data_IF_202740564145
#
_entry.id   IF_202740564145
#
_cell.length_a   1.000
_cell.length_b   1.000
_cell.length_c   1.000
_cell.angle_alpha   90.00
_cell.angle_beta   90.00
_cell.angle_gamma   90.00
#
_symmetry.space_group_name_H-M   'P 1'
#
loop_
_entity.id
_entity.type
_entity.pdbx_description
1 polymer ?
#
# COMPACT_ATOMS: atom_id res chain seq x y z
N UNK A 1 -7.51 40.32 1.02
CA UNK A 1 -7.24 39.82 2.25
C UNK A 1 -8.08 38.99 2.62
N UNK A 2 -7.68 37.14 2.50
CA UNK A 2 -9.11 36.43 3.60
C UNK A 2 -8.54 36.30 5.05
N UNK A 3 -8.81 36.90 5.82
CA UNK A 3 -8.21 37.13 7.42
C UNK A 3 -8.37 35.14 7.93
N UNK A 4 -7.16 34.31 7.69
CA UNK A 4 -7.06 33.31 8.23
C UNK A 4 -6.91 33.20 9.50
N UNK A 5 -6.71 34.02 9.94
CA UNK A 5 -6.97 34.63 11.49
C UNK A 5 -7.78 33.56 12.27
N UNK A 6 -7.91 32.04 12.62
CA UNK A 6 -8.07 31.60 13.79
C UNK A 6 -7.21 29.97 13.75
N UNK A 7 -6.61 29.86 14.09
CA UNK A 7 -5.62 28.90 14.92
C UNK A 7 -5.78 28.94 16.31
N UNK A 8 -6.79 29.23 16.98
CA UNK A 8 -7.14 29.33 17.95
C UNK A 8 -8.30 28.05 18.32
N UNK A 9 -8.32 27.12 18.09
CA UNK A 9 -9.55 26.15 17.59
C UNK A 9 -9.85 25.91 19.38
N UNK A 10 -9.48 26.38 20.08
CA UNK A 10 -9.73 26.29 22.20
C UNK A 10 -10.03 25.10 22.08
N UNK A 11 -9.83 24.29 21.49
CA UNK A 11 -10.64 22.49 21.78
C UNK A 11 -9.15 21.47 22.53
N UNK A 12 -9.86 21.20 23.45
CA UNK A 12 -9.11 20.00 24.50
C UNK A 12 -9.48 18.65 23.83
N UNK A 13 -8.28 18.52 23.16
CA UNK A 13 -9.01 16.64 22.56
C UNK A 13 -8.54 15.35 23.65
N UNK A 14 -9.62 14.63 23.32
CA UNK A 14 -9.99 13.66 24.25
C UNK A 14 -8.62 12.56 23.78
N UNK A 15 -8.79 11.76 24.93
CA UNK A 15 -7.21 10.93 25.05
C UNK A 15 -7.98 9.63 24.47
N UNK A 16 -7.45 9.23 23.40
CA UNK A 16 -8.17 7.85 22.64
C UNK A 16 -7.86 6.82 23.22
N UNK A 17 -8.66 6.21 23.62
CA UNK A 17 -9.26 4.99 24.75
C UNK A 17 -9.49 3.74 23.69
N UNK A 18 -8.09 3.07 23.09
CA UNK A 18 -8.33 2.16 22.17
C UNK A 18 -8.21 0.75 23.05
N UNK A 19 -10.27 0.60 23.05
CA UNK A 19 -10.19 -1.04 23.76
C UNK A 19 -9.69 -2.30 23.07
N UNK A 20 -9.50 -3.21 23.89
CA UNK A 20 -8.54 -4.29 23.46
C UNK A 20 -8.78 -4.56 21.78
N UNK A 21 -9.97 -4.60 21.40
CA UNK A 21 -11.29 -4.87 20.24
C UNK A 21 -11.19 -3.78 19.43
N UNK A 22 -10.45 -2.54 19.63
CA UNK A 22 -10.45 -1.41 18.51
C UNK A 22 -9.73 -1.30 17.57
N UNK A 23 -10.03 -2.01 16.59
CA UNK A 23 -9.51 -1.54 15.08
C UNK A 23 -10.19 -0.07 14.99
N UNK A 24 -8.63 0.90 14.84
CA UNK A 24 -8.92 2.15 14.58
C UNK A 24 -9.07 1.80 12.99
N UNK A 25 -10.42 3.47 12.61
CA UNK A 25 -10.41 3.20 11.33
C UNK A 25 -9.40 3.67 10.02
N UNK A 26 -9.12 2.53 9.36
CA UNK A 26 -7.95 3.36 8.01
C UNK A 26 -8.47 4.30 7.32
N UNK A 27 -7.67 5.42 7.88
CA UNK A 27 -8.12 6.79 7.12
C UNK A 27 -7.23 6.37 5.81
N UNK A 28 -8.18 7.06 4.49
CA UNK A 28 -7.03 7.18 3.00
C UNK A 28 -5.86 7.85 3.56
N UNK A 29 -4.64 7.49 2.61
CA UNK A 29 -3.42 7.96 2.97
C UNK A 29 -3.49 9.48 2.31
N UNK A 30 -3.34 10.61 3.06
CA UNK A 30 -3.13 12.01 1.92
C UNK A 30 -1.83 11.82 1.36
N UNK A 31 -2.64 12.20 -0.11
CA UNK A 31 -1.45 12.54 -1.70
C UNK A 31 -1.83 14.05 -1.52
N UNK A 32 -0.66 14.33 -1.35
CA UNK A 32 -0.39 16.23 -2.14
C UNK A 32 -0.45 16.11 -3.56
N UNK A 33 -0.74 17.19 -3.91
CA UNK A 33 -0.43 17.05 -5.73
C UNK A 33 1.13 17.88 -5.59
N UNK A 34 1.18 18.17 -7.05
CA UNK A 34 2.44 19.09 -7.01
C UNK A 34 2.06 20.36 -6.91
N UNK A 35 2.73 20.90 -5.96
CA UNK A 35 2.39 22.36 -5.39
C UNK A 35 3.56 23.33 -6.04
N UNK A 36 2.91 24.21 -6.18
CA UNK A 36 3.92 25.40 -6.81
C UNK A 36 4.89 25.93 -5.57
N UNK A 37 5.98 26.39 -6.13
CA UNK A 37 7.06 26.83 -4.94
C UNK A 37 6.27 27.89 -3.68
N UNK A 38 4.94 28.34 -4.31
CA UNK A 38 4.33 29.26 -3.34
C UNK A 38 3.12 28.40 -2.55
N UNK A 39 2.77 27.89 -3.29
CA UNK A 39 1.73 26.95 -1.99
C UNK A 39 2.54 25.95 -1.61
N UNK A 40 3.88 25.43 -1.77
CA UNK A 40 4.84 25.04 -0.90
C UNK A 40 5.03 25.64 0.15
N UNK A 41 5.51 26.84 0.31
CA UNK A 41 6.22 27.78 1.18
C UNK A 41 4.58 27.92 1.77
N UNK A 42 3.37 28.27 1.64
CA UNK A 42 2.29 28.69 2.27
C UNK A 42 1.95 27.11 3.19
N UNK A 43 1.67 25.69 2.59
CA UNK A 43 1.65 24.62 2.80
C UNK A 43 2.24 24.21 3.99
N UNK A 44 4.28 24.55 4.27
CA UNK A 44 5.25 25.09 5.42
C UNK A 44 4.77 25.38 6.69
N UNK A 45 4.72 26.54 6.30
CA UNK A 45 4.06 27.70 7.09
C UNK A 45 2.86 27.55 8.03
N UNK A 46 1.96 26.54 7.34
CA UNK A 46 0.72 26.16 7.89
C UNK A 46 1.17 25.22 8.75
N UNK A 47 1.84 24.18 8.31
CA UNK A 47 2.41 23.42 9.31
C UNK A 47 3.64 23.07 10.46
N UNK A 48 4.07 24.41 9.82
CA UNK A 48 5.03 24.72 11.00
C UNK A 48 4.57 25.83 12.28
N UNK A 49 3.10 26.46 11.92
CA UNK A 49 2.72 26.89 12.47
C UNK A 49 1.84 26.17 13.33
N UNK A 50 1.31 25.31 13.06
CA UNK A 50 0.39 24.25 13.42
C UNK A 50 1.58 23.51 14.58
N UNK A 51 2.35 23.14 14.05
CA UNK A 51 3.25 22.35 15.46
C UNK A 51 3.61 23.31 16.19
N UNK A 52 3.96 24.68 15.82
CA UNK A 52 4.47 25.35 17.25
C UNK A 52 3.27 25.47 18.21
N UNK A 53 2.03 25.39 17.83
CA UNK A 53 0.94 25.58 18.55
C UNK A 53 0.81 24.36 19.55
N UNK A 54 0.67 23.29 18.59
CA UNK A 54 0.43 21.87 19.53
C UNK A 54 1.67 21.84 20.49
N UNK A 55 3.03 22.12 20.46
CA UNK A 55 3.75 21.75 21.24
C UNK A 55 3.80 22.82 22.38
N UNK A 56 3.77 24.15 21.96
CA UNK A 56 3.04 24.65 23.35
C UNK A 56 2.16 24.12 24.05
N UNK A 57 1.33 23.40 23.63
CA UNK A 57 -0.23 23.06 24.24
C UNK A 57 0.26 21.35 25.05
N UNK A 58 1.30 20.97 24.12
CA UNK A 58 1.67 19.43 25.33
C UNK A 58 2.37 20.17 26.45
N UNK A 59 3.46 20.81 25.77
CA UNK A 59 4.36 21.76 27.33
C UNK A 59 3.76 21.88 27.83
N UNK A 60 2.90 23.08 27.87
CA UNK A 60 1.93 23.06 28.75
C UNK A 60 0.34 22.33 29.93
N UNK A 61 0.65 21.17 28.91
CA UNK A 61 -0.07 20.39 29.25
C UNK A 61 -0.09 19.93 30.72
N UNK A 62 -0.92 19.77 32.02
CA UNK A 62 -0.80 19.73 33.37
C UNK A 62 -1.01 18.27 33.59
N UNK A 63 -1.31 17.54 32.88
CA UNK A 63 -1.16 15.41 32.99
C UNK A 63 -0.92 14.94 31.64
N UNK A 64 -0.61 13.32 31.83
CA UNK A 64 -0.67 13.08 30.96
C UNK A 64 -1.75 12.76 29.66
N UNK A 65 -3.16 12.53 30.08
CA UNK A 65 -4.37 12.65 29.71
C UNK A 65 -4.56 13.49 28.53
N UNK A 66 -4.16 14.75 29.05
CA UNK A 66 -4.31 15.99 28.06
C UNK A 66 -3.60 16.20 27.15
N UNK A 67 -1.91 15.93 27.29
CA UNK A 67 -0.79 15.27 26.31
C UNK A 67 -1.38 14.74 25.46
N UNK A 68 -1.59 13.55 25.76
CA UNK A 68 -2.07 12.43 24.86
C UNK A 68 -3.38 12.35 23.96
N UNK A 69 -4.66 13.39 24.27
CA UNK A 69 -4.99 14.28 23.79
C UNK A 69 -4.21 14.65 22.40
N UNK A 70 -3.48 16.09 22.41
CA UNK A 70 -2.92 17.09 21.92
C UNK A 70 -1.76 15.59 21.07
N UNK A 71 -1.15 14.78 21.24
CA UNK A 71 -0.70 14.17 20.16
C UNK A 71 -1.43 12.98 19.30
N UNK A 72 -2.39 12.55 19.97
CA UNK A 72 -3.39 11.84 19.19
C UNK A 72 -4.30 12.87 18.06
N UNK A 73 -4.29 13.82 18.34
CA UNK A 73 -5.20 15.09 17.35
C UNK A 73 -4.29 15.27 16.27
N UNK A 74 -3.00 15.38 16.63
CA UNK A 74 -1.68 15.48 15.11
C UNK A 74 -2.24 15.43 14.00
N UNK A 75 -2.54 13.72 13.89
CA UNK A 75 -3.07 13.53 12.42
C UNK A 75 -3.85 13.75 11.98
N UNK A 76 -4.49 14.35 12.72
CA UNK A 76 -5.89 14.96 12.29
C UNK A 76 -6.23 15.95 11.88
N UNK A 77 -5.53 17.04 12.60
CA UNK A 77 -5.62 18.52 12.29
C UNK A 77 -4.53 18.96 11.60
N UNK A 78 -3.80 18.16 10.73
CA UNK A 78 -2.57 18.01 9.86
C UNK A 78 -3.30 17.80 8.70
N UNK A 79 -4.23 16.67 8.76
CA UNK A 79 -5.15 16.00 7.53
C UNK A 79 -6.35 16.70 6.87
N UNK A 80 -6.75 17.82 8.15
CA UNK A 80 -7.53 18.76 7.76
C UNK A 80 -6.85 19.93 6.78
N UNK A 81 -6.01 20.23 7.73
CA UNK A 81 -5.12 21.75 7.28
C UNK A 81 -4.79 21.67 6.12
N UNK A 82 -3.73 20.28 5.51
CA UNK A 82 -3.37 20.19 4.01
C UNK A 82 -4.18 19.17 2.91
N UNK A 83 -5.80 19.29 3.79
CA UNK A 83 -6.25 18.44 2.43
C UNK A 83 -7.26 19.23 0.96
N UNK A 84 -6.55 20.85 1.01
CA UNK A 84 -6.69 22.00 0.34
C UNK A 84 -5.65 21.56 -0.96
N UNK A 85 -4.52 20.89 -0.47
CA UNK A 85 -3.44 20.27 -1.59
C UNK A 85 -2.72 19.55 -1.58
N UNK A 86 -4.26 18.20 -1.59
CA UNK A 86 -4.59 17.02 -1.97
C UNK A 86 -5.26 17.11 -3.03
N UNK A 87 -6.09 17.97 -3.64
CA UNK A 87 -7.19 17.85 -4.71
C UNK A 87 -6.66 18.77 -6.09
N UNK A 88 -6.33 17.68 -7.33
CA UNK A 88 -6.45 18.07 -8.13
C UNK A 88 -7.66 18.91 -8.48
N UNK A 89 -7.94 20.29 -8.97
CA UNK A 89 -9.10 21.04 -9.59
C UNK A 89 -9.67 20.16 -10.91
N UNK A 90 -9.90 19.18 -10.99
CA UNK A 90 -10.17 18.58 -11.91
C UNK A 90 -11.07 17.29 -11.63
N UNK A 91 -12.47 17.83 -11.21
CA UNK A 91 -13.98 17.38 -11.95
C UNK A 91 -13.92 17.23 -13.46
N UNK A 92 -13.75 16.36 -13.70
CA UNK A 92 -13.97 16.41 -15.48
C UNK A 92 -15.59 16.88 -15.67
N UNK A 93 -15.48 18.17 -16.26
CA UNK A 93 -16.96 17.84 -16.67
C UNK A 93 -17.54 16.84 -17.23
N UNK A 94 -18.61 16.08 -16.85
CA UNK A 94 -18.96 15.04 -17.96
C UNK A 94 -18.99 15.50 -19.33
N UNK A 95 -18.27 14.48 -20.47
CA UNK A 95 -18.82 15.21 -21.64
C UNK A 95 -19.84 15.11 -22.27
N UNK A 96 -20.44 16.45 -23.29
CA UNK A 96 -21.71 16.77 -23.97
C UNK A 96 -21.37 15.33 -24.55
N UNK A 97 -23.14 15.07 -24.25
CA UNK A 97 -23.38 13.93 -24.44
C UNK A 97 -23.92 13.73 -25.91
N UNK A 98 -23.01 12.84 -26.95
CA UNK A 98 -24.24 13.00 -28.42
C UNK A 98 -25.19 12.63 -28.14
N UNK A 99 -26.11 13.28 -29.42
CA UNK A 99 -27.54 13.33 -29.73
C UNK A 99 -27.70 11.75 -29.78
N UNK A 100 -29.15 11.63 -28.94
CA UNK A 100 -29.63 10.32 -28.79
C UNK A 100 -29.83 9.43 -29.78
N UNK A 101 -29.84 9.91 -31.23
CA UNK A 101 -29.91 8.77 -32.53
C UNK A 101 -28.45 8.39 -32.52
N UNK A 102 -27.23 8.90 -32.53
CA UNK A 102 -26.25 8.12 -32.78
C UNK A 102 -25.99 6.91 -31.84
N UNK A 103 -26.05 7.28 -30.55
CA UNK A 103 -26.30 6.23 -29.36
C UNK A 103 -26.89 4.81 -29.08
N UNK A 104 -28.21 5.27 -29.94
CA UNK A 104 -28.84 3.79 -30.30
C UNK A 104 -28.73 3.01 -31.91
N UNK A 105 -28.01 3.75 -32.73
CA UNK A 105 -27.31 3.10 -33.97
C UNK A 105 -26.12 2.41 -33.40
N UNK A 106 -25.25 2.89 -32.85
CA UNK A 106 -24.14 2.34 -32.00
C UNK A 106 -24.63 1.19 -31.60
N UNK A 107 -25.39 1.04 -29.96
CA UNK A 107 -25.70 0.19 -29.63
C UNK A 107 -26.65 -0.79 -30.43
N UNK A 108 -27.24 -0.90 -31.71
CA UNK A 108 -27.20 -1.74 -32.16
C UNK A 108 -26.00 -2.56 -32.67
N UNK A 109 -25.33 -1.99 -33.62
CA UNK A 109 -24.44 -2.45 -33.58
C UNK A 109 -23.68 -3.25 -32.95
N UNK A 110 -22.86 -2.55 -31.45
CA UNK A 110 -22.65 -3.31 -30.94
C UNK A 110 -22.85 -5.03 -30.64
N UNK A 111 -24.59 -5.21 -30.60
CA UNK A 111 -25.10 -6.09 -30.27
C UNK A 111 -25.25 -7.07 -31.25
N UNK A 112 -25.18 -6.30 -32.27
CA UNK A 112 -24.95 -7.32 -33.82
C UNK A 112 -23.50 -7.96 -33.79
N UNK A 113 -22.44 -7.59 -33.11
CA UNK A 113 -21.32 -7.87 -33.13
C UNK A 113 -21.16 -8.63 -31.90
N UNK A 114 -21.25 -8.39 -30.92
CA UNK A 114 -21.56 -8.97 -29.48
C UNK A 114 -22.52 -10.22 -29.77
N UNK A 115 -23.00 -10.51 -30.51
CA UNK A 115 -23.88 -12.01 -30.35
C UNK A 115 -23.00 -12.93 -31.39
N UNK A 116 -22.37 -12.26 -32.39
CA UNK A 116 -21.18 -12.91 -33.39
C UNK A 116 -20.53 -13.61 -32.40
N UNK A 117 -19.33 -12.44 -31.95
CA UNK A 117 -18.00 -12.93 -31.22
C UNK A 117 -18.58 -13.58 -29.68
N UNK A 118 -20.12 -13.76 -29.09
CA UNK A 118 -20.36 -15.25 -28.06
C UNK A 118 -20.55 -16.08 -28.92
N UNK A 119 -21.40 -16.16 -30.04
CA UNK A 119 -21.48 -17.93 -30.80
C UNK A 119 -19.82 -18.21 -30.46
N UNK A 120 -18.54 -17.59 -31.16
CA UNK A 120 -17.06 -18.26 -30.90
C UNK A 120 -16.55 -18.02 -29.82
N UNK A 121 -17.12 -17.27 -28.55
CA UNK A 121 -16.55 -17.72 -27.29
C UNK A 121 -16.96 -18.99 -26.60
N UNK A 122 -18.44 -19.06 -27.06
CA UNK A 122 -18.77 -20.54 -26.39
C UNK A 122 -17.73 -21.82 -26.93
N UNK A 123 -17.51 -21.92 -28.20
CA UNK A 123 -16.86 -23.14 -28.20
C UNK A 123 -15.09 -23.35 -27.97
N UNK A 124 -14.92 -22.08 -27.61
CA UNK A 124 -13.40 -22.37 -26.87
C UNK A 124 -13.49 -21.86 -25.30
N UNK A 125 -14.59 -22.21 -24.51
CA UNK A 125 -14.70 -21.30 -23.20
C UNK A 125 -14.93 -22.74 -22.35
N UNK A 126 -14.84 -23.98 -22.64
CA UNK A 126 -14.33 -25.06 -21.79
C UNK A 126 -13.40 -25.50 -21.54
N UNK A 127 -12.40 -25.48 -21.91
CA UNK A 127 -11.27 -25.41 -21.72
C UNK A 127 -10.19 -24.38 -20.03
N UNK A 128 -10.63 -23.25 -20.65
CA UNK A 128 -9.68 -22.40 -19.59
C UNK A 128 -10.30 -22.34 -18.33
N UNK A 129 -12.20 -22.30 -18.67
CA UNK A 129 -12.36 -22.24 -17.06
C UNK A 129 -12.07 -23.28 -16.07
N UNK A 130 -11.80 -24.58 -16.52
CA UNK A 130 -10.96 -25.62 -15.69
C UNK A 130 -9.98 -25.21 -15.54
N UNK A 131 -9.03 -24.85 -15.83
CA UNK A 131 -7.20 -24.55 -15.50
C UNK A 131 -7.38 -23.56 -14.10
N UNK A 132 -8.78 -22.30 -14.58
CA UNK A 132 -8.74 -21.24 -13.31
C UNK A 132 -9.11 -22.19 -12.22
N UNK A 133 -10.41 -22.93 -12.32
CA UNK A 133 -10.60 -23.44 -10.75
C UNK A 133 -10.11 -24.13 -10.51
N UNK A 134 -8.94 -24.94 -11.09
CA UNK A 134 -7.77 -25.94 -10.33
C UNK A 134 -6.56 -25.08 -9.78
N UNK A 135 -6.42 -23.68 -10.24
CA UNK A 135 -5.37 -22.83 -9.80
C UNK A 135 -5.87 -22.15 -8.57
N UNK A 136 -7.21 -21.78 -8.56
CA UNK A 136 -8.03 -21.71 -7.13
C UNK A 136 -7.71 -22.38 -6.08
N UNK A 137 -8.01 -23.34 -6.42
CA UNK A 137 -8.17 -24.98 -5.36
C UNK A 137 -6.62 -25.13 -4.54
N UNK A 138 -5.23 -25.15 -5.46
CA UNK A 138 -4.00 -25.30 -5.03
C UNK A 138 -3.56 -23.88 -4.02
N UNK A 139 -4.17 -22.93 -4.45
CA UNK A 139 -4.00 -21.28 -3.40
C UNK A 139 -4.55 -21.50 -2.27
N UNK A 140 -5.24 -22.55 -1.98
CA UNK A 140 -5.99 -22.43 -0.57
C UNK A 140 -5.39 -23.40 0.19
N UNK A 141 -4.33 -24.54 -0.66
CA UNK A 141 -4.03 -25.72 0.91
C UNK A 141 -2.52 -24.21 1.46
N UNK A 142 -2.46 -23.85 2.53
CA UNK A 142 -1.15 -23.30 2.66
C UNK A 142 -0.13 -24.76 2.56
N UNK A 143 0.85 -24.06 2.06
CA UNK A 143 2.19 -25.07 1.91
C UNK A 143 2.38 -25.80 2.66
N UNK A 144 3.34 -27.21 2.45
CA UNK A 144 3.41 -27.90 4.02
C UNK A 144 4.55 -26.60 4.48
N UNK A 145 4.26 -26.94 6.36
CA UNK A 145 5.43 -26.08 6.33
C UNK A 145 6.64 -26.75 6.04
N UNK A 146 7.37 -26.14 5.46
CA UNK A 146 9.00 -26.30 5.13
C UNK A 146 9.68 -26.66 6.16
N UNK A 147 10.20 -27.32 6.17
CA UNK A 147 11.16 -28.28 7.58
C UNK A 147 12.29 -27.19 6.73
N UNK A 148 13.42 -27.42 8.04
CA UNK A 148 14.69 -26.94 8.18
C UNK A 148 15.28 -27.19 6.89
N UNK A 149 15.34 -28.44 7.29
CA UNK A 149 16.03 -29.08 5.89
C UNK A 149 15.87 -28.81 4.59
N UNK A 150 14.45 -28.80 4.31
CA UNK A 150 14.28 -28.73 3.10
C UNK A 150 14.12 -26.81 2.17
N UNK A 151 14.64 -26.20 3.87
CA UNK A 151 15.38 -24.76 2.98
C UNK A 151 16.64 -24.79 2.68
N UNK A 152 17.63 -25.42 3.50
CA UNK A 152 19.07 -25.62 3.58
C UNK A 152 19.27 -26.18 1.81
N UNK A 153 18.43 -27.26 1.58
CA UNK A 153 18.48 -28.05 -0.15
C UNK A 153 18.31 -27.23 -0.60
N UNK A 154 17.15 -26.50 -0.56
CA UNK A 154 16.38 -25.35 -1.83
C UNK A 154 17.24 -23.66 -1.79
N UNK A 155 18.45 -23.75 -1.19
CA UNK A 155 19.40 -22.41 -1.23
C UNK A 155 20.82 -23.28 -2.34
N UNK A 156 21.04 -24.65 -1.56
CA UNK A 156 22.00 -25.85 -2.00
C UNK A 156 21.95 -25.74 -3.76
N UNK A 157 20.41 -25.93 -3.76
CA UNK A 157 19.77 -26.36 -5.33
C UNK A 157 19.84 -25.40 -6.40
N UNK A 158 20.10 -23.60 -5.86
CA UNK A 158 19.26 -22.37 -6.17
C UNK A 158 21.09 -21.83 -6.46
N UNK A 159 22.22 -22.52 -5.27
CA UNK A 159 23.59 -21.99 -5.53
C UNK A 159 24.12 -22.71 -7.13
N UNK A 160 23.94 -24.20 -7.31
CA UNK A 160 24.33 -24.56 -8.17
C UNK A 160 23.73 -24.44 -9.06
N UNK A 161 22.30 -23.68 -9.21
CA UNK A 161 22.02 -23.75 -10.67
C UNK A 161 22.01 -22.43 -11.08
N UNK A 162 22.59 -21.05 -10.13
CA UNK A 162 23.53 -20.09 -10.33
C UNK A 162 25.12 -20.62 -11.44
N UNK A 163 25.63 -21.37 -10.45
CA UNK A 163 27.14 -21.81 -10.97
C UNK A 163 26.45 -22.56 -12.23
N UNK A 164 25.20 -23.33 -12.85
CA UNK A 164 25.05 -24.40 -13.97
C UNK A 164 24.32 -22.74 -15.04
N UNK A 165 24.05 -21.95 -14.71
CA UNK A 165 23.84 -20.37 -15.51
C UNK A 165 25.03 -19.86 -15.34
N UNK A 166 26.05 -19.35 -14.86
CA UNK A 166 27.38 -18.73 -15.03
C UNK A 166 28.06 -19.76 -15.98
N UNK A 167 27.78 -20.41 -15.42
CA UNK A 167 29.62 -21.56 -16.73
C UNK A 167 28.33 -21.89 -18.23
N UNK A 168 27.14 -22.02 -18.19
CA UNK A 168 26.60 -22.39 -19.77
C UNK A 168 26.61 -20.65 -20.29
N UNK A 169 25.92 -19.54 -19.68
CA UNK A 169 25.80 -18.67 -20.71
C UNK A 169 26.60 -17.28 -20.04
N UNK A 170 28.05 -17.44 -19.67
CA UNK A 170 28.66 -16.07 -18.77
C UNK A 170 28.14 -14.96 -19.82
N UNK A 171 27.45 -14.77 -20.83
CA UNK A 171 27.34 -13.44 -21.40
C UNK A 171 25.91 -13.11 -20.96
N UNK A 172 25.23 -14.24 -20.41
CA UNK A 172 23.63 -13.62 -20.71
C UNK A 172 23.71 -13.22 -19.25
N UNK A 173 23.88 -11.89 -19.05
CA UNK A 173 23.63 -10.69 -17.57
C UNK A 173 22.27 -10.61 -17.00
N UNK A 174 21.37 -10.75 -18.23
CA UNK A 174 20.14 -10.99 -17.39
C UNK A 174 19.56 -12.11 -17.23
N UNK A 175 19.91 -13.64 -17.25
CA UNK A 175 19.90 -14.95 -16.63
C UNK A 175 20.17 -15.02 -15.75
N UNK A 176 21.87 -14.49 -15.63
CA UNK A 176 22.26 -14.55 -14.17
C UNK A 176 22.07 -13.39 -12.96
N UNK A 177 21.01 -12.29 -13.88
CA UNK A 177 20.82 -11.38 -12.73
C UNK A 177 19.52 -12.22 -11.94
N UNK A 178 18.96 -13.23 -13.06
CA UNK A 178 17.77 -13.87 -12.16
C UNK A 178 17.97 -14.47 -10.98
N UNK A 179 18.80 -15.34 -11.81
CA UNK A 179 19.22 -16.79 -10.45
C UNK A 179 20.04 -16.09 -9.17
N UNK A 180 20.92 -15.28 -9.78
CA UNK A 180 21.30 -14.19 -8.05
C UNK A 180 20.04 -13.62 -7.45
N UNK A 181 19.18 -13.03 -7.95
CA UNK A 181 18.05 -12.94 -7.06
C UNK A 181 16.95 -14.01 -6.26
N UNK A 182 17.37 -15.18 -7.55
CA UNK A 182 16.41 -16.27 -6.61
C UNK A 182 17.16 -16.83 -5.70
N UNK A 183 18.65 -16.85 -5.42
CA UNK A 183 19.46 -16.94 -4.48
C UNK A 183 19.01 -16.06 -3.14
N UNK A 184 19.17 -14.73 -3.90
CA UNK A 184 18.79 -13.32 -2.94
C UNK A 184 17.44 -13.62 -2.23
N UNK A 185 16.41 -13.98 -2.64
CA UNK A 185 15.33 -14.23 -1.87
C UNK A 185 15.15 -15.53 -0.98
N UNK A 186 16.12 -16.68 -1.22
CA UNK A 186 15.98 -17.76 -0.75
C UNK A 186 16.68 -17.63 0.71
N UNK A 187 18.03 -16.76 0.50
CA UNK A 187 18.76 -16.17 1.95
C UNK A 187 17.70 -15.21 2.61
N UNK A 188 17.06 -14.02 2.30
CA UNK A 188 16.49 -13.57 3.02
C UNK A 188 15.24 -13.80 3.37
N UNK A 189 14.31 -15.12 3.28
CA UNK A 189 13.67 -15.76 3.80
C UNK A 189 13.83 -16.31 4.57
N UNK A 190 15.22 -17.28 4.61
CA UNK A 190 16.06 -17.73 5.65
C UNK A 190 16.14 -17.17 6.89
N UNK A 191 16.82 -15.83 6.60
CA UNK A 191 17.37 -15.12 7.81
C UNK A 191 16.21 -14.24 8.39
N UNK A 192 14.78 -14.00 7.81
CA UNK A 192 13.59 -13.61 8.40
C UNK A 192 13.48 -14.46 9.45
N UNK A 193 13.47 -16.02 8.68
CA UNK A 193 12.65 -17.12 10.07
C UNK A 193 13.64 -17.52 11.26
N UNK A 194 15.19 -16.84 10.67
CA UNK A 194 16.12 -17.60 11.78
C UNK A 194 15.95 -16.43 12.93
N UNK A 195 15.72 -14.97 12.63
CA UNK A 195 15.57 -14.02 13.48
C UNK A 195 13.97 -14.45 14.32
N UNK A 196 12.83 -14.73 13.83
CA UNK A 196 11.75 -15.14 14.26
C UNK A 196 11.62 -16.35 15.29
N UNK A 197 12.79 -17.08 14.97
CA UNK A 197 12.95 -18.06 15.78
C UNK A 197 13.94 -17.30 17.31
N UNK A 198 14.83 -16.95 16.63
CA UNK A 198 15.30 -16.42 17.66
C UNK A 198 14.80 -15.28 18.51
N UNK A 199 13.68 -14.58 18.20
CA UNK A 199 12.72 -13.50 18.79
C UNK A 199 12.01 -14.93 19.54
N UNK A 200 11.24 -15.58 18.92
CA UNK A 200 10.67 -16.68 19.87
C UNK A 200 11.23 -17.57 21.09
N UNK A 201 12.43 -17.71 21.47
CA UNK A 201 13.50 -18.40 21.58
C UNK A 201 13.93 -17.64 23.02
N UNK A 202 14.80 -16.19 22.75
CA UNK A 202 15.46 -15.33 23.02
C UNK A 202 14.67 -14.04 22.91
N UNK A 203 13.35 -13.94 23.35
CA UNK A 203 12.94 -12.24 22.89
C UNK A 203 13.19 -11.72 23.83
N UNK A 204 13.84 -11.55 25.35
CA UNK A 204 14.92 -10.93 25.96
C UNK A 204 16.25 -10.21 25.79
N UNK A 205 16.63 -11.49 24.96
CA UNK A 205 18.08 -11.01 24.07
C UNK A 205 17.85 -10.21 23.00
N UNK A 206 16.72 -9.86 21.85
CA UNK A 206 16.38 -9.20 21.30
C UNK A 206 16.06 -8.05 21.42
N UNK A 207 15.52 -7.82 22.55
CA UNK A 207 14.88 -6.25 23.01
C UNK A 207 15.59 -5.30 23.87
N UNK A 208 17.33 -6.11 24.55
CA UNK A 208 17.85 -5.30 25.75
C UNK A 208 18.76 -5.48 24.58
N UNK A 209 19.31 -5.42 23.59
CA UNK A 209 20.48 -5.10 22.33
C UNK A 209 20.68 -4.06 22.22
#
# INVERSE_FOLDING_TARGET
MNDHGDVDDGEVYAAMRIGPDAAPQRRPRLRLRKLTDEEYEEAGATVERLAATLAAKIEDATDWETAEGYITALPYTLYDKLQPYSQQQRRPQPPPQPPRQQQQQRRRHQQQQEQQQQQQRTRMSRSSARRRRRQRQCARRRPPRVTRHHREHRLDEALDDLRAVETAAPSDRRTISRARRRVGRINAAAEQQRLRHQFGTAEKACVEG
#
